data_IF_357723912098
#
_entry.id   IF_357723912098
#
_cell.length_a   1.000
_cell.length_b   1.000
_cell.length_c   1.000
_cell.angle_alpha   90.00
_cell.angle_beta   90.00
_cell.angle_gamma   90.00
#
_symmetry.space_group_name_H-M   'P 1'
#
loop_
_entity.id
_entity.type
_entity.pdbx_description
1 polymer ?
#
# COMPACT_ATOMS: atom_id res chain seq x y z
N UNK A 1 -14.04 6.13 -41.58
CA UNK A 1 -13.10 7.96 -41.61
C UNK A 1 -13.18 7.28 -39.64
N UNK A 2 -11.98 7.76 -39.32
CA UNK A 2 -11.45 8.81 -38.73
C UNK A 2 -12.16 8.97 -36.97
N UNK A 3 -11.79 9.03 -36.12
CA UNK A 3 -10.43 9.69 -35.83
C UNK A 3 -10.05 9.53 -34.16
N UNK A 4 -8.48 9.18 -33.81
CA UNK A 4 -8.12 9.82 -32.58
C UNK A 4 -8.37 10.08 -30.98
N UNK A 5 -7.86 9.34 -29.85
CA UNK A 5 -7.72 9.70 -29.10
C UNK A 5 -5.90 10.63 -29.42
N UNK A 6 -6.01 11.51 -28.89
CA UNK A 6 -4.98 12.43 -28.52
C UNK A 6 -4.56 12.18 -27.27
N UNK A 7 -3.88 12.92 -26.20
CA UNK A 7 -2.42 13.11 -26.97
C UNK A 7 -2.09 12.79 -25.01
N UNK A 8 -0.55 12.03 -24.75
CA UNK A 8 0.04 12.00 -23.97
C UNK A 8 1.54 11.84 -23.79
N UNK A 9 2.36 12.20 -24.74
CA UNK A 9 3.92 11.98 -24.70
C UNK A 9 4.12 10.80 -23.98
N UNK A 10 4.85 9.99 -24.86
CA UNK A 10 6.39 9.26 -24.81
C UNK A 10 7.27 9.21 -24.00
N UNK A 11 6.91 7.80 -23.17
CA UNK A 11 8.40 7.19 -22.21
C UNK A 11 9.09 6.27 -22.79
N UNK A 12 9.67 6.09 -23.87
CA UNK A 12 10.47 5.04 -25.05
C UNK A 12 11.80 5.75 -24.98
N UNK A 13 13.00 5.81 -24.47
CA UNK A 13 14.29 5.13 -25.33
C UNK A 13 14.86 4.27 -23.81
N UNK A 14 15.04 3.15 -23.94
CA UNK A 14 15.83 2.16 -25.05
C UNK A 14 16.90 1.97 -23.84
N UNK A 15 17.14 1.04 -22.79
CA UNK A 15 17.83 -0.15 -22.91
C UNK A 15 18.85 -0.66 -24.10
N UNK A 16 19.66 -0.04 -24.99
CA UNK A 16 20.67 -0.91 -25.17
C UNK A 16 21.90 -0.12 -25.56
N UNK A 17 23.05 -0.10 -25.30
CA UNK A 17 24.45 -0.58 -25.83
C UNK A 17 25.85 -0.48 -25.34
N UNK A 18 25.98 -1.90 -24.47
CA UNK A 18 27.48 -2.56 -25.15
C UNK A 18 28.24 -1.63 -24.91
N UNK A 19 29.36 -2.03 -24.39
CA UNK A 19 30.71 -2.26 -23.89
C UNK A 19 31.18 -1.53 -25.59
N UNK A 20 31.69 -0.58 -25.88
CA UNK A 20 32.98 0.07 -26.11
C UNK A 20 33.79 0.81 -25.22
N UNK A 21 34.32 -0.24 -25.01
CA UNK A 21 35.92 0.66 -23.83
C UNK A 21 36.67 0.92 -25.29
N UNK A 22 36.53 2.45 -25.35
CA UNK A 22 37.39 2.86 -26.11
C UNK A 22 38.42 3.19 -24.75
N UNK A 23 39.57 2.26 -24.64
CA UNK A 23 40.59 2.73 -24.55
C UNK A 23 41.34 3.80 -24.56
N UNK A 24 40.91 5.11 -23.68
CA UNK A 24 41.81 6.70 -23.50
C UNK A 24 43.13 5.78 -23.01
N UNK A 25 43.73 5.88 -23.98
CA UNK A 25 44.99 5.44 -23.60
C UNK A 25 45.63 6.71 -23.27
N UNK A 26 45.20 6.93 -21.49
CA UNK A 26 45.98 7.73 -20.51
C UNK A 26 47.16 7.75 -20.71
N UNK A 27 47.93 8.45 -21.74
CA UNK A 27 49.49 8.36 -21.70
C UNK A 27 50.13 8.86 -20.20
N UNK A 28 50.22 8.08 -20.02
CA UNK A 28 51.12 8.52 -18.53
C UNK A 28 52.17 8.85 -18.90
N UNK A 29 51.65 10.60 -18.62
CA UNK A 29 52.55 11.78 -18.94
C UNK A 29 52.53 12.47 -17.49
N UNK A 30 53.13 12.01 -16.53
CA UNK A 30 53.51 12.94 -15.10
C UNK A 30 53.72 14.32 -15.54
N UNK A 31 53.56 15.18 -16.83
CA UNK A 31 53.49 16.50 -17.47
C UNK A 31 52.17 17.22 -17.70
N UNK A 32 51.36 17.80 -16.66
CA UNK A 32 50.84 18.85 -17.14
C UNK A 32 50.24 19.17 -18.48
N UNK A 33 49.32 18.91 -19.15
CA UNK A 33 49.07 19.48 -20.36
C UNK A 33 48.68 21.18 -20.24
N UNK A 34 48.98 21.81 -20.76
CA UNK A 34 48.92 23.17 -21.20
C UNK A 34 47.97 23.30 -22.26
N UNK A 35 46.82 23.35 -21.83
CA UNK A 35 45.52 24.30 -23.21
C UNK A 35 45.77 25.45 -23.43
N UNK A 36 46.22 25.55 -24.47
CA UNK A 36 47.10 27.04 -25.00
C UNK A 36 46.38 28.35 -24.23
N UNK A 37 47.54 29.03 -23.36
CA UNK A 37 47.00 30.13 -22.68
C UNK A 37 46.86 30.57 -21.79
N UNK A 38 46.04 29.32 -21.04
CA UNK A 38 45.90 29.76 -19.73
C UNK A 38 46.36 28.78 -18.63
N UNK A 39 46.64 29.47 -17.58
CA UNK A 39 47.41 28.34 -16.96
C UNK A 39 46.80 27.94 -16.23
N UNK A 40 46.58 26.30 -15.99
CA UNK A 40 45.01 25.86 -15.54
C UNK A 40 45.58 25.53 -13.99
N UNK A 41 45.29 26.56 -13.10
CA UNK A 41 45.62 26.25 -11.64
C UNK A 41 45.12 25.05 -10.97
N UNK A 42 46.35 23.93 -10.80
CA UNK A 42 45.94 22.75 -10.63
C UNK A 42 45.33 22.93 -9.35
N UNK A 43 45.38 23.69 -8.24
CA UNK A 43 44.67 23.87 -6.78
C UNK A 43 43.06 24.05 -6.99
N UNK A 44 42.75 24.80 -8.13
CA UNK A 44 41.41 25.12 -8.35
C UNK A 44 40.85 23.85 -8.76
N UNK A 45 41.25 22.82 -10.05
CA UNK A 45 40.89 21.53 -10.08
C UNK A 45 40.55 20.74 -9.03
N UNK A 46 42.11 20.26 -7.77
CA UNK A 46 42.01 19.26 -7.02
C UNK A 46 41.12 19.68 -5.60
N UNK A 47 40.50 21.23 -5.74
CA UNK A 47 39.56 21.85 -4.74
C UNK A 47 38.15 22.03 -5.21
N UNK A 48 37.82 21.60 -6.78
CA UNK A 48 36.35 21.87 -7.67
C UNK A 48 36.43 19.96 -7.22
N UNK A 49 37.52 19.14 -7.57
CA UNK A 49 37.12 17.90 -7.22
C UNK A 49 37.01 16.88 -6.11
N UNK A 50 37.50 17.83 -4.93
CA UNK A 50 37.25 17.47 -3.16
C UNK A 50 36.05 17.60 -3.10
N UNK A 51 35.67 18.99 -3.32
CA UNK A 51 33.92 19.85 -2.80
C UNK A 51 33.02 18.30 -3.92
N UNK A 52 33.15 18.02 -4.81
CA UNK A 52 32.41 17.35 -5.58
C UNK A 52 32.23 16.13 -5.20
N UNK A 53 33.72 15.50 -4.90
CA UNK A 53 33.55 14.27 -3.95
C UNK A 53 32.87 14.37 -2.32
N UNK A 54 32.83 15.23 -1.63
CA UNK A 54 32.40 15.42 -0.34
C UNK A 54 30.97 15.64 -0.78
N UNK A 55 30.25 16.30 -1.83
CA UNK A 55 28.97 16.34 -2.61
C UNK A 55 27.93 14.86 -2.52
N UNK A 56 28.80 14.18 -3.27
CA UNK A 56 28.48 13.17 -3.36
C UNK A 56 28.64 12.00 -2.74
N UNK A 57 28.94 12.18 -1.65
CA UNK A 57 29.36 11.20 -0.40
C UNK A 57 28.34 11.84 1.09
N UNK A 58 27.80 13.15 0.44
CA UNK A 58 26.27 13.51 1.45
C UNK A 58 25.41 12.74 0.85
N UNK A 59 25.37 13.01 -0.87
CA UNK A 59 24.20 12.65 -1.26
C UNK A 59 23.95 11.11 -0.99
N UNK A 60 24.76 10.25 -1.21
CA UNK A 60 25.02 8.76 -0.63
C UNK A 60 23.97 8.75 0.79
N UNK A 61 24.85 9.04 1.50
CA UNK A 61 24.11 9.01 3.05
C UNK A 61 22.83 9.29 3.15
N UNK A 62 22.54 10.44 2.21
CA UNK A 62 20.94 11.13 2.68
C UNK A 62 20.21 9.80 1.37
N UNK A 63 20.63 9.16 0.38
CA UNK A 63 19.97 8.19 0.14
C UNK A 63 20.13 6.95 0.81
N UNK A 64 20.63 6.01 1.52
CA UNK A 64 20.49 5.68 2.41
C UNK A 64 19.40 5.39 3.94
N UNK A 65 20.00 6.94 3.87
CA UNK A 65 18.83 7.34 5.37
C UNK A 65 17.08 7.19 4.47
N UNK A 66 16.92 7.38 3.27
CA UNK A 66 15.75 7.87 2.84
C UNK A 66 15.60 6.16 2.46
N UNK A 67 16.35 5.24 2.11
CA UNK A 67 16.21 4.03 2.21
C UNK A 67 15.65 3.34 3.04
N UNK A 68 15.89 3.48 4.68
CA UNK A 68 15.57 3.17 5.66
C UNK A 68 14.82 3.42 6.51
N UNK A 69 14.12 5.19 5.89
CA UNK A 69 13.07 5.59 6.36
C UNK A 69 11.71 5.39 5.44
N UNK A 70 12.30 4.71 4.01
CA UNK A 70 11.39 4.12 3.18
C UNK A 70 10.81 2.38 3.59
N UNK A 71 11.67 1.80 4.24
CA UNK A 71 11.52 0.75 4.91
C UNK A 71 11.07 0.56 6.39
N UNK A 72 10.96 1.88 7.21
CA UNK A 72 10.56 1.62 8.60
C UNK A 72 9.01 2.01 8.27
N UNK A 73 8.78 3.27 7.43
CA UNK A 73 7.53 3.35 6.82
C UNK A 73 6.58 2.45 6.57
N UNK A 74 7.18 1.49 5.50
CA UNK A 74 6.77 -0.17 4.73
C UNK A 74 6.13 -0.88 5.82
N UNK A 75 6.91 -0.91 7.30
CA UNK A 75 6.48 -1.63 8.28
C UNK A 75 5.35 -1.23 8.90
N UNK A 76 5.31 0.17 9.54
CA UNK A 76 4.04 0.67 9.90
C UNK A 76 2.97 0.70 8.83
N UNK A 77 3.10 0.74 7.91
CA UNK A 77 2.03 0.82 6.78
C UNK A 77 1.20 -0.60 6.96
N UNK A 78 2.58 -1.87 6.99
CA UNK A 78 1.68 -3.59 7.06
C UNK A 78 1.20 -3.73 8.29
N UNK A 79 1.63 -2.80 9.43
CA UNK A 79 1.32 -3.11 10.69
C UNK A 79 -0.21 -2.97 10.75
N UNK A 80 -0.26 -1.38 9.97
CA UNK A 80 -1.72 -0.61 10.16
C UNK A 80 -2.78 -1.29 9.24
N UNK A 81 -2.12 -2.22 8.55
CA UNK A 81 -3.00 -3.37 7.54
C UNK A 81 -3.69 -4.61 8.11
N UNK A 82 -3.10 -4.46 9.44
CA UNK A 82 -3.06 -6.15 10.29
C UNK A 82 -3.99 -5.33 11.12
N UNK A 83 -3.56 -4.22 11.30
CA UNK A 83 -4.56 -3.65 12.43
C UNK A 83 -6.13 -3.54 11.97
N UNK A 84 -6.10 -2.90 11.09
CA UNK A 84 -7.39 -2.69 10.22
C UNK A 84 -7.87 -4.01 9.90
N UNK A 85 -7.46 -4.83 9.32
CA UNK A 85 -8.11 -6.43 9.64
C UNK A 85 -8.43 -7.32 10.13
N UNK A 86 -7.58 -6.73 11.46
CA UNK A 86 -8.21 -7.88 12.63
C UNK A 86 -9.30 -6.87 13.16
N UNK A 87 -9.78 -5.56 13.00
CA UNK A 87 -10.85 -4.98 14.05
C UNK A 87 -12.01 -5.28 12.55
N UNK A 88 -11.84 -5.44 11.33
CA UNK A 88 -12.81 -5.54 10.35
C UNK A 88 -13.44 -6.90 10.98
N UNK A 89 -12.01 -8.24 11.36
CA UNK A 89 -12.72 -9.94 12.00
C UNK A 89 -13.43 -9.33 12.85
N UNK A 90 -13.32 -8.29 14.11
CA UNK A 90 -14.00 -8.16 15.30
C UNK A 90 -15.22 -7.80 14.77
N UNK A 91 -15.36 -6.98 14.44
CA UNK A 91 -16.75 -6.02 13.52
C UNK A 91 -17.47 -7.05 13.27
N UNK A 92 -16.91 -8.35 12.17
CA UNK A 92 -17.66 -9.80 11.56
C UNK A 92 -18.34 -10.31 12.57
N UNK A 93 -17.48 -10.90 13.87
CA UNK A 93 -18.07 -11.49 15.08
C UNK A 93 -18.60 -10.82 15.71
N UNK A 94 -18.60 -9.63 16.04
CA UNK A 94 -19.85 -9.23 17.10
C UNK A 94 -21.09 -8.82 16.42
N UNK A 95 -21.08 -8.96 14.77
CA UNK A 95 -22.59 -9.03 14.46
C UNK A 95 -22.87 -10.31 13.95
N UNK A 96 -22.14 -11.45 13.73
CA UNK A 96 -22.58 -12.57 14.17
C UNK A 96 -23.12 -12.92 15.35
N UNK A 97 -22.22 -12.53 16.17
CA UNK A 97 -23.19 -12.77 17.72
C UNK A 97 -24.85 -12.28 17.95
N UNK A 98 -24.67 -10.53 17.37
CA UNK A 98 -25.94 -9.83 17.49
C UNK A 98 -26.92 -10.98 16.76
N UNK A 99 -26.50 -11.51 15.77
CA UNK A 99 -27.51 -11.90 14.60
C UNK A 99 -27.86 -13.20 14.79
N UNK A 100 -26.90 -13.97 15.76
CA UNK A 100 -27.66 -14.81 16.34
C UNK A 100 -27.90 -14.90 17.49
N UNK A 101 -27.79 -14.06 18.51
CA UNK A 101 -28.69 -13.45 20.23
C UNK A 101 -30.26 -13.34 19.22
N UNK A 102 -30.46 -12.42 18.36
CA UNK A 102 -31.77 -12.04 17.76
C UNK A 102 -32.25 -13.12 17.75
N UNK A 103 -31.73 -14.24 16.55
CA UNK A 103 -32.70 -15.06 15.95
C UNK A 103 -32.85 -15.96 17.44
N UNK A 104 -31.64 -16.47 18.07
CA UNK A 104 -32.39 -17.29 19.20
C UNK A 104 -33.04 -17.04 20.23
N UNK A 105 -33.53 -15.34 20.55
CA UNK A 105 -34.57 -14.78 21.43
C UNK A 105 -35.56 -14.51 20.56
N UNK A 106 -35.76 -14.10 19.26
CA UNK A 106 -37.10 -15.03 18.98
C UNK A 106 -37.29 -15.63 18.24
N UNK A 107 -36.84 -16.88 18.33
CA UNK A 107 -37.07 -17.96 18.54
C UNK A 107 -38.30 -18.72 19.88
N UNK A 108 -37.34 -18.49 20.97
CA UNK A 108 -37.80 -18.49 22.16
C UNK A 108 -39.38 -17.59 22.33
N UNK A 109 -39.57 -16.11 21.87
CA UNK A 109 -40.53 -15.88 22.02
C UNK A 109 -41.48 -16.17 21.29
N UNK A 110 -41.40 -16.74 20.22
CA UNK A 110 -42.01 -17.55 19.32
C UNK A 110 -42.72 -18.55 19.60
N UNK A 111 -41.98 -19.28 19.82
CA UNK A 111 -42.12 -20.79 20.56
C UNK A 111 -43.12 -20.47 22.06
N UNK A 112 -42.82 -19.59 22.85
CA UNK A 112 -43.92 -19.46 23.80
C UNK A 112 -45.10 -18.57 23.32
N UNK A 113 -45.11 -18.12 22.24
CA UNK A 113 -46.25 -17.31 22.07
C UNK A 113 -47.27 -18.71 21.18
N UNK A 114 -46.96 -19.28 20.59
CA UNK A 114 -47.29 -20.86 20.24
C UNK A 114 -47.88 -21.58 21.36
N UNK A 115 -47.30 -21.71 21.54
CA UNK A 115 -47.36 -22.28 23.22
C UNK A 115 -48.27 -21.86 23.63
N UNK A 116 -48.62 -20.49 24.50
CA UNK A 116 -49.73 -19.94 24.95
C UNK A 116 -50.96 -19.74 24.00
N UNK A 117 -51.20 -19.49 22.75
CA UNK A 117 -52.38 -20.03 21.78
C UNK A 117 -52.71 -21.39 21.85
N UNK A 118 -51.71 -22.17 21.85
CA UNK A 118 -52.39 -23.74 22.00
C UNK A 118 -52.71 -24.05 23.50
N UNK A 119 -52.73 -23.88 24.30
CA UNK A 119 -52.90 -24.02 25.96
C UNK A 119 -54.59 -23.29 25.50
N UNK A 120 -54.99 -21.97 25.25
CA UNK A 120 -56.54 -21.78 24.98
C UNK A 120 -57.01 -22.59 23.97
N UNK A 121 -56.83 -23.55 23.78
CA UNK A 121 -57.27 -24.54 22.74
C UNK A 121 -57.37 -24.47 20.92
N UNK A 122 -55.83 -23.21 20.73
CA UNK A 122 -56.11 -22.78 19.35
C UNK A 122 -55.46 -23.85 18.51
N UNK A 123 -55.55 -24.01 17.06
CA UNK A 123 -55.40 -25.22 16.50
C UNK A 123 -53.53 -24.75 16.06
N UNK A 124 -52.38 -25.83 15.80
CA UNK A 124 -51.40 -25.22 16.48
C UNK A 124 -50.84 -24.86 14.80
N UNK A 125 -51.22 -24.87 13.57
CA UNK A 125 -51.50 -24.60 12.00
C UNK A 125 -52.36 -22.66 12.53
N UNK A 126 -53.15 -22.15 13.01
CA UNK A 126 -53.01 -21.11 13.40
C UNK A 126 -52.56 -20.23 14.45
N UNK A 127 -52.03 -21.20 15.58
CA UNK A 127 -50.91 -20.21 15.93
C UNK A 127 -49.41 -19.95 15.65
N UNK A 128 -49.25 -20.86 14.97
CA UNK A 128 -47.91 -21.09 14.51
C UNK A 128 -48.09 -19.82 13.06
N UNK A 129 -49.34 -19.21 12.37
CA UNK A 129 -49.36 -18.13 11.31
C UNK A 129 -49.49 -17.03 12.40
N UNK A 130 -50.56 -16.89 13.84
CA UNK A 130 -50.51 -15.66 14.27
C UNK A 130 -48.96 -15.45 14.86
N UNK A 131 -48.45 -16.31 15.70
CA UNK A 131 -47.20 -15.64 16.41
C UNK A 131 -46.19 -15.33 15.24
N UNK A 132 -45.61 -16.12 13.72
CA UNK A 132 -45.13 -15.40 12.46
C UNK A 132 -45.90 -14.10 12.06
N UNK A 133 -46.96 -13.90 12.19
CA UNK A 133 -47.75 -12.37 11.79
C UNK A 133 -47.05 -11.62 13.03
N UNK A 134 -47.40 -11.73 14.31
CA UNK A 134 -47.07 -10.92 15.48
C UNK A 134 -45.43 -10.45 15.22
N UNK A 135 -44.84 -11.47 15.33
CA UNK A 135 -42.99 -11.90 15.70
C UNK A 135 -42.50 -11.94 14.67
N UNK A 136 -42.72 -10.92 13.12
CA UNK A 136 -41.60 -11.17 12.62
C UNK A 136 -40.34 -11.52 12.93
N UNK A 137 -39.73 -12.12 11.77
CA UNK A 137 -38.21 -12.65 12.27
C UNK A 137 -37.40 -11.75 11.96
N UNK A 138 -36.12 -11.59 12.22
CA UNK A 138 -35.02 -10.50 12.30
C UNK A 138 -34.42 -10.44 10.91
#
# INVERSE_FOLDING_TARGET
MKMKPLAGAALALALSLSAQAQQLQIADSTGGHQIAGVGIDQAAIYNGISDARGRAQNAQGMAEWAGQTAQSASQVASAAQGTASYAVGRAADARARADYTAWYNWNYTRSTAISNCMATGGNPVYCTIMADAQYPAP
#
